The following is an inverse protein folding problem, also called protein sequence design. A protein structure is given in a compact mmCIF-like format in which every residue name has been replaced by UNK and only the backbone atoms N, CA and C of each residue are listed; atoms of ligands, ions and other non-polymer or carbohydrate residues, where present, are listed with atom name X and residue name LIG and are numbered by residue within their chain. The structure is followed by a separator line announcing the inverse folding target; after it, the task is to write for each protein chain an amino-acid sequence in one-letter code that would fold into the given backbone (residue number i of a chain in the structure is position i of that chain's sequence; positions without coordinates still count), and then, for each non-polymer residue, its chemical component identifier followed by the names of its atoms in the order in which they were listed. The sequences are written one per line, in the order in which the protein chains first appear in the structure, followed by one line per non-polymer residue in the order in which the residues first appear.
data_IF_420260316611
#
_entry.id   IF_420260316611
#
_cell.length_a   1.000
_cell.length_b   1.000
_cell.length_c   1.000
_cell.angle_alpha   90.00
_cell.angle_beta   90.00
_cell.angle_gamma   90.00
#
_symmetry.space_group_name_H-M   'P 1'
#
loop_
_entity.id
_entity.type
_entity.pdbx_description
1 polymer ?
#
# COMPACT_ATOMS: atom_id res chain seq x y z
N UNK A 1 2.61 20.92 15.34
CA UNK A 1 4.19 21.25 15.17
C UNK A 1 3.85 21.25 13.46
N UNK A 2 5.17 21.83 12.79
CA UNK A 2 5.00 21.75 11.28
C UNK A 2 5.59 20.58 11.28
N UNK A 3 6.16 20.82 9.80
CA UNK A 3 6.59 19.46 9.08
C UNK A 3 8.01 19.05 9.39
N UNK A 4 8.50 19.99 9.36
CA UNK A 4 9.90 20.04 9.75
C UNK A 4 10.41 19.82 10.97
N UNK A 5 9.74 20.28 12.24
CA UNK A 5 9.98 20.17 13.28
C UNK A 5 9.66 18.32 14.00
N UNK A 6 8.58 17.71 12.85
CA UNK A 6 7.90 16.75 13.66
C UNK A 6 9.18 14.99 12.18
N UNK A 7 9.74 16.24 11.53
CA UNK A 7 10.78 14.75 10.41
C UNK A 7 11.82 15.07 11.53
N UNK A 8 12.32 16.08 12.06
CA UNK A 8 13.50 16.21 13.30
C UNK A 8 13.53 15.17 14.36
N UNK A 9 11.44 15.53 14.87
CA UNK A 9 11.63 14.78 15.93
C UNK A 9 12.11 13.43 15.61
N UNK A 10 11.35 13.02 14.27
CA UNK A 10 11.49 11.27 14.18
C UNK A 10 13.42 11.28 13.65
N UNK A 11 13.55 11.98 13.04
CA UNK A 11 15.45 11.56 13.29
C UNK A 11 15.68 11.36 14.86
N UNK A 12 15.58 12.13 15.35
CA UNK A 12 15.89 11.95 16.88
C UNK A 12 15.64 10.85 17.23
N UNK A 13 14.68 10.63 17.12
CA UNK A 13 14.22 9.25 18.16
C UNK A 13 14.74 8.01 17.02
N UNK A 14 14.90 8.47 15.98
CA UNK A 14 16.20 7.40 15.52
C UNK A 14 17.29 6.82 15.89
N UNK A 15 18.32 7.98 15.99
CA UNK A 15 19.57 8.10 16.65
C UNK A 15 19.24 7.76 18.41
N UNK A 16 18.23 8.12 19.05
CA UNK A 16 17.82 7.61 20.06
C UNK A 16 17.77 5.89 20.55
N UNK A 17 17.13 5.10 18.81
CA UNK A 17 17.17 3.75 19.08
C UNK A 17 18.29 2.96 18.62
N UNK A 18 19.17 4.17 17.91
CA UNK A 18 20.75 3.33 17.60
C UNK A 18 21.42 3.84 18.30
N UNK A 19 21.79 4.83 19.38
CA UNK A 19 22.35 4.62 20.60
C UNK A 19 22.01 4.02 21.71
N UNK A 20 20.77 3.40 21.91
CA UNK A 20 20.24 2.55 22.97
C UNK A 20 19.57 1.62 22.68
N UNK A 21 20.48 0.54 21.81
CA UNK A 21 19.37 -0.62 21.38
C UNK A 21 19.10 -1.67 22.26
N UNK A 22 19.69 -1.43 23.79
CA UNK A 22 19.18 -2.88 24.49
C UNK A 22 18.23 -2.12 25.66
N UNK A 23 17.65 -1.03 25.59
CA UNK A 23 16.82 -0.33 26.44
C UNK A 23 15.50 -0.90 25.12
N UNK A 24 15.42 -0.15 24.14
CA UNK A 24 14.80 -0.46 23.20
C UNK A 24 13.96 -2.00 22.80
N UNK A 25 15.45 -2.93 23.05
CA UNK A 25 15.20 -4.43 22.43
C UNK A 25 14.19 -4.46 24.02
N UNK A 26 14.61 -4.30 25.59
CA UNK A 26 14.05 -4.74 26.47
C UNK A 26 12.41 -3.59 26.35
N UNK A 27 12.21 -3.15 26.12
CA UNK A 27 10.73 -3.09 26.24
C UNK A 27 10.12 -3.35 25.16
N UNK A 28 10.87 -3.80 23.68
CA UNK A 28 10.05 -4.65 23.03
C UNK A 28 9.68 -6.54 23.27
N UNK A 29 10.93 -6.96 24.00
CA UNK A 29 10.86 -8.03 24.26
C UNK A 29 9.66 -8.12 25.59
N UNK A 30 9.39 -6.99 26.53
CA UNK A 30 8.36 -7.17 27.83
C UNK A 30 6.59 -7.04 26.81
N UNK A 31 6.94 -6.07 25.85
CA UNK A 31 5.70 -5.57 25.67
C UNK A 31 5.06 -6.87 24.66
N UNK A 32 6.33 -7.93 24.01
CA UNK A 32 6.24 -8.79 22.89
C UNK A 32 5.49 -10.25 24.16
N UNK A 33 6.04 -10.23 25.60
CA UNK A 33 5.92 -11.43 25.93
C UNK A 33 4.32 -10.93 27.22
N UNK A 34 4.13 -9.96 26.95
CA UNK A 34 2.59 -9.38 27.49
C UNK A 34 2.57 -9.23 29.01
N UNK A 35 3.75 -8.77 29.28
CA UNK A 35 3.93 -8.33 30.37
C UNK A 35 3.10 -7.56 31.06
N UNK A 36 1.67 -7.38 32.01
CA UNK A 36 0.95 -7.19 32.32
C UNK A 36 1.70 -5.86 32.70
N UNK A 37 2.79 -5.60 33.05
CA UNK A 37 4.06 -4.82 34.19
C UNK A 37 3.88 -3.50 33.09
N UNK A 38 4.00 -3.66 32.18
CA UNK A 38 3.90 -2.59 30.65
C UNK A 38 2.85 -2.05 30.68
N UNK A 39 1.93 -2.72 30.37
CA UNK A 39 0.61 -2.26 30.09
C UNK A 39 0.16 -1.64 31.42
N UNK A 40 0.29 -1.93 32.10
CA UNK A 40 -0.20 -1.57 33.75
C UNK A 40 0.55 0.23 33.91
N UNK A 41 2.10 0.10 33.46
CA UNK A 41 2.56 1.38 33.02
C UNK A 41 2.37 2.24 32.25
N UNK A 42 1.82 1.98 30.97
CA UNK A 42 1.67 2.53 29.54
C UNK A 42 -0.05 3.45 30.39
N UNK A 43 -0.69 2.73 30.75
CA UNK A 43 -1.98 2.78 31.15
C UNK A 43 -1.98 4.34 32.86
N UNK A 44 -1.05 3.98 33.36
CA UNK A 44 -1.18 4.67 34.30
C UNK A 44 -0.81 5.91 33.83
N UNK A 45 0.62 5.98 33.01
CA UNK A 45 0.99 7.31 32.52
C UNK A 45 0.02 7.92 31.87
N UNK A 46 -0.72 7.10 31.08
CA UNK A 46 -1.93 7.96 30.43
C UNK A 46 -3.09 9.21 31.42
N UNK A 47 -3.11 8.03 32.69
CA UNK A 47 -3.89 8.44 33.49
C UNK A 47 -2.94 9.76 33.89
N UNK A 48 -1.82 9.45 34.49
CA UNK A 48 -1.19 11.00 34.97
C UNK A 48 -1.10 12.05 34.25
N UNK A 49 -1.20 11.78 32.68
CA UNK A 49 -0.96 12.90 31.95
C UNK A 49 -2.33 13.39 31.15
N UNK A 50 -3.74 12.60 31.61
CA UNK A 50 -5.19 12.65 31.52
C UNK A 50 -5.55 12.83 32.26
N UNK A 51 -6.01 12.96 33.71
CA UNK A 51 -6.80 12.41 34.60
C UNK A 51 -7.95 12.03 34.62
N UNK A 52 -8.77 12.77 33.76
CA UNK A 52 -9.54 12.50 33.08
C UNK A 52 -10.45 11.28 32.21
N UNK A 53 -9.10 10.64 31.46
CA UNK A 53 -9.27 9.55 31.05
C UNK A 53 -9.59 8.08 31.15
N UNK A 54 -9.77 8.14 32.79
CA UNK A 54 -10.23 7.01 33.57
C UNK A 54 -11.67 6.68 33.28
N UNK A 55 -12.48 8.17 33.70
CA UNK A 55 -13.62 8.41 33.92
C UNK A 55 -14.15 7.94 32.66
N UNK A 56 -13.53 8.84 31.31
CA UNK A 56 -13.89 8.47 30.26
C UNK A 56 -13.79 7.27 29.73
N UNK A 57 -13.03 6.29 29.76
CA UNK A 57 -12.55 4.62 29.57
C UNK A 57 -14.00 3.83 30.00
N UNK A 58 -14.17 4.41 31.49
CA UNK A 58 -15.36 3.70 32.24
C UNK A 58 -16.35 4.05 31.71
N UNK A 59 -16.89 5.88 31.52
CA UNK A 59 -18.38 5.69 30.77
C UNK A 59 -18.71 5.15 29.35
N UNK A 60 -17.26 4.88 28.52
CA UNK A 60 -17.24 4.11 27.05
C UNK A 60 -17.41 2.54 27.13
N UNK A 61 -16.90 1.90 28.62
CA UNK A 61 -16.74 0.50 28.79
C UNK A 61 -18.63 0.40 29.03
N UNK A 62 -19.10 1.35 29.69
CA UNK A 62 -20.90 0.73 29.94
C UNK A 62 -22.07 1.76 29.07
N UNK A 63 -21.48 2.65 28.06
CA UNK A 63 -22.18 2.16 26.98
C UNK A 63 -21.89 1.36 25.73
N UNK A 64 -21.12 1.06 25.77
CA UNK A 64 -20.66 -0.56 25.05
C UNK A 64 -20.34 -0.10 23.40
N UNK A 65 -20.35 1.73 23.34
CA UNK A 65 -19.46 1.87 21.70
C UNK A 65 -18.21 2.59 21.96
N UNK A 66 -17.55 1.99 21.05
CA UNK A 66 -15.75 2.64 20.76
C UNK A 66 -15.49 3.17 19.87
N UNK A 67 -16.21 2.54 18.49
CA UNK A 67 -15.74 3.19 17.46
C UNK A 67 -15.26 4.57 17.34
N UNK A 68 -15.71 5.22 18.14
CA UNK A 68 -15.30 7.12 17.88
C UNK A 68 -14.52 6.95 19.70
N UNK A 69 -13.15 7.44 18.95
CA UNK A 69 -12.40 8.39 19.96
C UNK A 69 -12.08 9.55 20.06
N UNK A 70 -12.82 10.24 19.06
CA UNK A 70 -12.71 11.68 19.09
C UNK A 70 -12.75 12.42 20.44
N UNK A 71 -13.34 11.78 21.88
CA UNK A 71 -13.18 12.03 23.00
C UNK A 71 -12.12 11.86 24.02
N UNK A 72 -11.00 10.84 23.55
CA UNK A 72 -10.14 10.54 23.88
C UNK A 72 -8.97 11.76 23.31
N UNK A 73 -8.98 11.59 21.80
CA UNK A 73 -8.16 12.39 21.16
C UNK A 73 -8.68 13.98 21.78
N UNK A 74 -9.39 14.49 22.33
CA UNK A 74 -9.97 15.70 22.87
C UNK A 74 -9.22 15.86 24.15
N UNK A 75 -9.35 14.64 24.97
CA UNK A 75 -9.04 14.77 26.62
C UNK A 75 -7.30 15.25 26.36
N UNK A 76 -6.80 14.32 25.25
CA UNK A 76 -5.44 14.30 25.21
C UNK A 76 -4.53 15.49 24.52
N UNK A 77 -5.42 15.97 23.55
CA UNK A 77 -4.77 17.22 22.86
C UNK A 77 -5.25 18.27 23.89
N UNK A 78 -6.34 18.23 24.84
CA UNK A 78 -6.50 19.50 25.85
C UNK A 78 -5.45 19.40 26.93
N UNK A 79 -4.89 18.14 27.68
CA UNK A 79 -3.85 17.71 28.61
C UNK A 79 -2.95 18.22 27.94
N UNK A 80 -2.80 18.48 26.87
CA UNK A 80 -1.33 18.76 26.11
C UNK A 80 -0.44 17.50 26.06
N UNK A 81 -0.65 16.58 25.81
CA UNK A 81 -0.43 15.29 26.09
C UNK A 81 1.09 15.27 24.91
N UNK A 82 1.36 15.58 23.72
CA UNK A 82 2.46 15.87 22.85
C UNK A 82 3.23 15.93 23.88
N UNK A 83 2.87 17.40 24.05
CA UNK A 83 3.98 18.55 25.03
C UNK A 83 4.48 17.65 25.86
N UNK A 84 4.03 17.06 27.08
CA UNK A 84 4.63 16.05 27.94
C UNK A 84 5.15 15.19 27.63
N UNK A 85 4.78 14.46 26.23
CA UNK A 85 5.76 13.22 25.98
C UNK A 85 6.76 13.58 25.12
N UNK A 86 7.33 14.49 24.41
CA UNK A 86 7.97 15.08 24.05
C UNK A 86 9.38 15.43 25.23
N UNK A 87 8.65 16.54 26.05
CA UNK A 87 9.56 16.85 27.21
C UNK A 87 10.29 15.61 27.97
N UNK A 88 9.74 14.51 27.90
CA UNK A 88 9.92 13.26 28.91
C UNK A 88 11.41 12.96 27.87
N UNK A 89 10.69 12.48 26.57
CA UNK A 89 11.74 12.26 25.95
C UNK A 89 12.86 13.14 25.49
N UNK A 90 12.86 14.31 25.98
CA UNK A 90 14.15 15.35 25.83
C UNK A 90 14.91 15.38 26.96
N UNK A 91 14.24 14.76 28.08
CA UNK A 91 14.97 15.07 29.51
C UNK A 91 14.79 13.10 29.95
N UNK A 92 14.82 12.41 29.25
CA UNK A 92 14.83 11.12 29.52
C UNK A 92 15.47 10.33 30.56
N UNK A 93 15.10 9.84 32.10
CA UNK A 93 15.95 9.01 32.50
C UNK A 93 16.13 7.73 32.21
N UNK A 94 16.87 7.34 32.66
CA UNK A 94 16.52 5.65 32.46
C UNK A 94 15.81 4.82 33.09
N UNK A 95 14.84 5.15 33.33
CA UNK A 95 13.81 4.58 34.28
C UNK A 95 12.59 4.97 33.51
N UNK A 96 12.10 5.59 32.65
CA UNK A 96 11.31 6.20 31.58
C UNK A 96 11.38 5.05 30.16
N UNK A 97 10.07 4.61 29.83
CA UNK A 97 9.81 3.96 28.81
C UNK A 97 9.70 4.82 27.64
N UNK A 98 9.43 5.99 27.55
CA UNK A 98 8.76 6.65 26.47
C UNK A 98 9.99 6.99 25.71
N UNK A 99 10.76 6.88 25.70
CA UNK A 99 11.79 6.74 24.16
C UNK A 99 11.43 5.36 23.40
N UNK A 100 11.38 4.89 24.25
CA UNK A 100 11.34 2.95 23.84
C UNK A 100 9.78 2.53 22.98
N UNK A 101 8.93 3.51 23.88
CA UNK A 101 7.41 3.31 23.81
C UNK A 101 7.83 4.17 22.18
N UNK A 102 8.10 5.22 22.19
CA UNK A 102 7.99 6.50 21.05
C UNK A 102 8.46 5.35 19.61
N UNK A 103 9.76 4.84 20.07
CA UNK A 103 10.49 4.55 18.70
C UNK A 103 9.63 3.01 18.11
N UNK A 104 9.06 2.48 19.04
CA UNK A 104 8.19 1.16 18.74
C UNK A 104 7.12 1.33 18.34
N UNK A 105 5.99 2.71 18.39
CA UNK A 105 5.28 3.07 17.82
C UNK A 105 5.27 3.61 16.21
N UNK A 106 6.79 4.29 16.05
CA UNK A 106 6.73 4.95 14.76
C UNK A 106 7.81 3.39 14.08
N UNK A 107 8.36 3.33 14.15
CA UNK A 107 9.44 2.51 13.42
C UNK A 107 9.16 0.49 13.61
N UNK A 108 8.84 0.04 14.98
CA UNK A 108 8.20 -1.31 15.27
C UNK A 108 7.08 -1.76 14.65
N UNK A 109 6.78 -2.72 14.75
CA UNK A 109 5.83 -3.61 14.47
C UNK A 109 4.69 -3.51 15.18
N UNK A 110 4.38 -2.23 16.07
CA UNK A 110 3.65 -2.04 16.74
C UNK A 110 2.48 -1.81 17.21
N UNK A 111 1.70 -1.70 15.91
CA UNK A 111 0.40 -2.19 15.32
C UNK A 111 0.17 -3.39 14.91
N UNK A 112 0.98 -4.03 14.30
CA UNK A 112 0.73 -5.61 14.41
C UNK A 112 0.46 -6.46 15.38
N UNK A 113 1.80 -6.14 16.44
CA UNK A 113 1.51 -6.48 18.06
C UNK A 113 0.60 -6.64 18.58
N UNK A 114 -0.35 -5.21 18.60
CA UNK A 114 -1.11 -4.85 19.26
C UNK A 114 -2.45 -5.27 18.60
N UNK A 115 -2.61 -5.72 17.21
CA UNK A 115 -3.60 -6.54 16.39
C UNK A 115 -3.43 -7.89 16.87
N UNK A 116 -2.40 -8.28 16.93
CA UNK A 116 -2.52 -10.07 17.33
C UNK A 116 -2.60 -10.22 18.92
N UNK A 117 -2.07 -9.67 19.63
CA UNK A 117 -2.82 -9.84 21.12
C UNK A 117 -4.33 -9.55 21.11
N UNK A 118 -5.24 -8.55 20.61
CA UNK A 118 -6.42 -8.05 20.60
C UNK A 118 -6.80 -9.48 20.06
N UNK A 119 -6.71 -10.03 18.46
CA UNK A 119 -7.14 -11.66 18.64
C UNK A 119 -6.90 -12.47 19.41
N UNK A 120 -5.52 -12.46 20.06
CA UNK A 120 -5.45 -13.75 20.75
C UNK A 120 -6.24 -13.62 22.36
N UNK A 121 -6.90 -12.85 22.72
CA UNK A 121 -7.50 -12.11 23.58
C UNK A 121 -9.01 -12.14 22.92
N UNK A 122 -9.41 -12.56 22.20
CA UNK A 122 -10.82 -13.17 21.54
C UNK A 122 -11.03 -14.45 20.78
N UNK A 123 -9.77 -15.19 21.08
CA UNK A 123 -9.49 -16.23 21.37
C UNK A 123 -9.79 -17.40 22.65
N UNK A 124 -9.71 -16.20 23.69
CA UNK A 124 -10.02 -17.20 25.07
C UNK A 124 -11.18 -16.76 25.71
N UNK A 125 -11.33 -18.12 25.91
CA UNK A 125 -13.00 -19.06 26.10
C UNK A 125 -12.85 -17.64 27.56
N UNK A 126 -11.99 -17.22 28.71
CA UNK A 126 -12.77 -16.40 29.56
C UNK A 126 -13.20 -15.16 29.07
N UNK A 127 -13.08 -14.60 28.38
CA UNK A 127 -13.52 -13.29 27.62
C UNK A 127 -14.93 -12.95 27.23
N UNK A 128 -15.56 -12.25 27.63
CA UNK A 128 -16.55 -12.71 27.50
C UNK A 128 -17.16 -12.03 26.44
N UNK A 129 -18.66 -11.91 25.74
CA UNK A 129 -19.39 -11.31 24.94
C UNK A 129 -18.63 -9.65 24.23
N UNK A 130 -19.40 -9.32 25.32
CA UNK A 130 -18.89 -7.62 25.70
C UNK A 130 -17.55 -7.35 24.96
N UNK A 131 -16.62 -7.81 25.97
CA UNK A 131 -15.21 -7.85 26.24
C UNK A 131 -14.58 -7.89 24.97
N UNK A 132 -15.24 -8.92 23.78
CA UNK A 132 -14.61 -9.70 22.18
C UNK A 132 -15.02 -8.36 21.43
N UNK A 133 -16.45 -8.01 21.67
CA UNK A 133 -16.49 -7.31 20.87
C UNK A 133 -15.52 -5.74 21.15
N UNK A 134 -15.73 -5.32 22.11
CA UNK A 134 -14.60 -4.38 22.48
C UNK A 134 -13.45 -4.09 21.53
N UNK A 135 -12.61 -5.55 22.13
CA UNK A 135 -11.70 -5.99 21.28
C UNK A 135 -11.92 -6.24 19.78
N UNK A 136 -12.72 -6.27 19.25
CA UNK A 136 -12.76 -6.23 17.84
C UNK A 136 -12.87 -4.79 17.28
N UNK A 137 -13.50 -3.88 17.95
CA UNK A 137 -13.34 -2.20 17.71
C UNK A 137 -11.99 -1.81 17.72
N UNK A 138 -11.59 -1.99 18.62
CA UNK A 138 -9.85 -1.98 19.07
C UNK A 138 -9.50 -2.09 17.61
N UNK A 139 -9.30 -3.45 17.31
CA UNK A 139 -8.94 -3.98 16.35
C UNK A 139 -9.34 -3.07 14.89
N UNK A 140 -10.20 -3.21 14.68
CA UNK A 140 -10.81 -2.34 13.29
C UNK A 140 -10.02 -0.84 13.39
N UNK A 141 -10.33 0.00 14.70
CA UNK A 141 -9.42 1.40 14.84
C UNK A 141 -7.78 0.96 14.76
N UNK A 142 -7.58 0.64 15.01
CA UNK A 142 -5.83 -0.12 15.03
C UNK A 142 -5.32 0.09 13.64
N UNK A 143 -6.17 -0.64 12.79
CA UNK A 143 -5.65 -0.98 11.36
C UNK A 143 -6.15 0.32 10.96
N UNK A 144 -7.18 0.81 10.67
CA UNK A 144 -8.28 2.24 10.01
C UNK A 144 -7.18 3.43 10.61
N UNK A 145 -6.68 3.66 11.91
CA UNK A 145 -6.12 4.14 11.96
C UNK A 145 -3.86 4.42 11.32
N UNK A 146 -3.56 3.08 11.73
CA UNK A 146 -2.37 3.38 11.07
C UNK A 146 -2.43 3.47 9.68
N UNK A 147 -3.57 3.10 8.34
CA UNK A 147 -3.68 3.37 7.14
C UNK A 147 -3.81 4.68 7.07
N UNK A 148 -4.98 5.29 7.95
CA UNK A 148 -5.01 6.90 8.15
C UNK A 148 -3.97 7.77 8.13
N UNK A 149 -2.80 7.03 9.04
CA UNK A 149 -1.85 8.22 9.68
C UNK A 149 -0.74 8.02 8.83
N UNK A 150 -0.97 6.95 7.51
CA UNK A 150 0.36 6.72 7.22
C UNK A 150 1.23 5.87 7.37
N UNK A 151 0.95 5.55 8.69
CA UNK A 151 1.78 4.15 8.85
C UNK A 151 2.05 2.83 8.61
N UNK A 152 1.16 2.26 7.92
CA UNK A 152 1.11 1.44 7.14
C UNK A 152 -0.18 1.87 5.86
N UNK A 153 0.69 0.66 5.27
CA UNK A 153 -0.39 0.17 4.22
C UNK A 153 -1.54 -0.96 3.96
N UNK A 154 -2.10 -0.96 2.92
CA UNK A 154 -3.33 -1.65 2.94
C UNK A 154 -2.01 -3.07 2.46
N UNK A 155 -1.53 -3.00 1.89
CA UNK A 155 -0.40 -4.12 1.33
C UNK A 155 0.23 -4.43 2.81
N UNK A 156 0.42 -3.80 3.84
CA UNK A 156 1.77 -4.31 4.61
C UNK A 156 0.80 -5.08 5.74
N UNK A 157 -0.49 -4.69 5.87
CA UNK A 157 -1.72 -5.39 6.17
C UNK A 157 -2.26 -6.58 5.80
N UNK A 158 -1.77 -6.89 4.35
CA UNK A 158 -2.14 -8.15 3.46
C UNK A 158 -1.34 -9.02 4.11
N UNK A 159 -0.03 -9.00 3.82
CA UNK A 159 1.58 -9.59 3.80
C UNK A 159 1.34 -10.13 5.34
N UNK A 160 1.02 -9.11 6.49
CA UNK A 160 1.20 -9.62 7.45
C UNK A 160 -0.13 -10.84 7.85
N UNK A 161 -1.31 -10.47 7.78
CA UNK A 161 -2.19 -11.59 7.88
C UNK A 161 -1.29 -13.00 7.05
N UNK A 162 -1.04 -12.97 5.55
CA UNK A 162 -0.61 -14.09 4.95
C UNK A 162 0.56 -14.85 6.07
N UNK A 163 1.57 -14.16 6.84
CA UNK A 163 2.50 -14.24 7.56
C UNK A 163 1.84 -15.17 8.87
N UNK A 164 0.88 -14.69 9.17
CA UNK A 164 0.32 -15.06 10.50
C UNK A 164 -0.55 -16.29 10.40
N UNK A 165 -1.21 -16.68 8.79
CA UNK A 165 -1.51 -17.84 8.66
C UNK A 165 -0.73 -18.80 8.43
N UNK A 166 0.38 -18.45 7.84
CA UNK A 166 1.72 -19.54 7.82
C UNK A 166 2.15 -19.70 9.03
N UNK A 167 2.21 -19.04 10.00
CA UNK A 167 2.66 -19.34 11.41
C UNK A 167 1.56 -20.30 12.04
N UNK A 168 0.35 -19.84 11.92
CA UNK A 168 -0.68 -20.60 12.01
C UNK A 168 -0.82 -22.05 12.03
N UNK A 169 -0.07 -22.49 10.72
CA UNK A 169 -0.81 -23.49 9.33
C UNK A 169 0.74 -23.98 9.25
N UNK A 170 0.46 -25.48 8.88
CA UNK A 170 1.94 -26.29 8.87
C UNK A 170 2.63 -26.23 7.26
N UNK A 171 2.42 -25.31 6.65
CA UNK A 171 3.08 -24.87 5.18
C UNK A 171 4.02 -24.02 5.73
N UNK A 172 4.58 -23.85 6.61
CA UNK A 172 5.76 -23.03 6.74
C UNK A 172 7.02 -23.66 5.51
N UNK A 173 7.37 -24.98 5.80
CA UNK A 173 7.95 -26.19 5.00
C UNK A 173 8.07 -25.50 3.17
N UNK A 174 6.87 -25.24 3.00
CA UNK A 174 6.23 -25.01 1.92
C UNK A 174 6.20 -23.78 0.93
N UNK A 175 6.16 -22.63 2.34
CA UNK A 175 6.37 -21.62 1.58
C UNK A 175 7.41 -21.36 1.41
N UNK A 176 8.65 -21.42 2.50
CA UNK A 176 10.04 -21.52 2.29
C UNK A 176 10.73 -22.03 1.56
N UNK A 177 10.24 -22.91 0.52
CA UNK A 177 11.04 -23.50 -0.62
C UNK A 177 10.20 -22.53 -1.95
N UNK A 178 9.27 -21.93 -1.86
CA UNK A 178 8.85 -20.96 -2.71
C UNK A 178 9.20 -19.89 -2.65
N UNK A 179 9.74 -19.34 -1.35
CA UNK A 179 10.28 -18.06 -1.21
C UNK A 179 11.52 -18.06 -0.77
N UNK A 180 12.48 -19.39 -0.72
CA UNK A 180 13.73 -19.26 -0.49
C UNK A 180 14.58 -18.51 -1.89
N UNK A 181 15.71 -18.06 -1.07
CA UNK A 181 16.87 -17.38 -1.97
C UNK A 181 17.49 -17.95 -2.27
N UNK A 182 16.89 -18.70 -3.19
CA UNK A 182 17.79 -19.94 -4.15
C UNK A 182 17.86 -19.42 -5.90
N UNK A 183 19.26 -19.62 -5.78
CA UNK A 183 19.61 -18.85 -7.19
C UNK A 183 18.84 -17.73 -8.35
N UNK A 184 19.43 -16.39 -7.57
CA UNK A 184 18.95 -15.63 -9.14
C UNK A 184 18.88 -16.09 -10.49
N UNK A 185 17.98 -16.87 -10.96
CA UNK A 185 17.12 -16.98 -12.37
C UNK A 185 16.60 -15.52 -12.25
N UNK A 186 17.40 -14.94 -13.39
CA UNK A 186 17.27 -13.75 -14.01
C UNK A 186 15.81 -13.20 -14.33
N UNK A 187 15.24 -12.17 -13.31
CA UNK A 187 14.14 -11.96 -12.91
C UNK A 187 13.54 -11.83 -14.37
N UNK A 188 12.47 -13.13 -14.22
CA UNK A 188 11.23 -13.39 -14.39
C UNK A 188 10.02 -13.01 -14.33
N UNK A 189 10.00 -11.76 -14.55
CA UNK A 189 8.66 -10.28 -14.39
C UNK A 189 7.24 -11.68 -14.54
N UNK A 190 6.62 -11.63 -13.69
CA UNK A 190 5.32 -11.99 -13.56
C UNK A 190 4.63 -11.26 -14.75
N UNK A 191 4.66 -12.31 -15.77
CA UNK A 191 3.89 -11.86 -17.21
C UNK A 191 2.18 -11.63 -16.85
N UNK A 192 1.97 -10.44 -17.10
CA UNK A 192 0.54 -10.06 -16.85
C UNK A 192 -0.34 -11.06 -18.19
N UNK A 193 -0.57 -12.17 -17.37
CA UNK A 193 -1.08 -12.99 -18.24
C UNK A 193 -2.65 -12.49 -18.94
N UNK A 194 -2.39 -11.20 -19.27
CA UNK A 194 -3.83 -11.07 -20.24
C UNK A 194 -3.73 -11.01 -21.51
N UNK A 195 -4.59 -12.07 -21.98
CA UNK A 195 -4.44 -12.20 -23.42
C UNK A 195 -4.87 -10.51 -24.22
N UNK A 196 -4.59 -10.61 -25.42
CA UNK A 196 -5.02 -9.62 -26.34
C UNK A 196 -6.54 -9.52 -26.99
N UNK A 197 -7.03 -11.33 -26.52
CA UNK A 197 -8.75 -11.24 -26.58
C UNK A 197 -9.28 -10.91 -25.62
N UNK A 198 -9.03 -10.89 -24.01
CA UNK A 198 -9.61 -10.36 -23.34
C UNK A 198 -9.51 -8.98 -22.96
N UNK A 199 -8.55 -8.40 -23.57
CA UNK A 199 -8.26 -6.62 -23.92
C UNK A 199 -9.19 -5.63 -24.24
N UNK A 200 -9.77 -6.50 -25.26
CA UNK A 200 -11.40 -6.27 -26.50
C UNK A 200 -12.37 -5.77 -25.81
N UNK A 201 -13.14 -5.10 -25.92
CA UNK A 201 -14.37 -4.32 -25.68
C UNK A 201 -14.99 -5.32 -26.19
N UNK A 202 -16.53 -4.68 -25.31
CA UNK A 202 -17.69 -5.50 -26.15
C UNK A 202 -18.28 -4.56 -27.26
N UNK A 203 -17.36 -3.42 -28.17
CA UNK A 203 -18.06 -2.83 -29.14
C UNK A 203 -17.36 -3.65 -30.37
N UNK A 204 -16.28 -5.07 -30.23
CA UNK A 204 -15.44 -5.75 -31.31
C UNK A 204 -16.83 -6.92 -31.38
N UNK A 205 -17.56 -6.85 -32.32
CA UNK A 205 -18.16 -7.64 -32.76
C UNK A 205 -17.56 -9.01 -33.32
N UNK A 206 -16.17 -8.77 -33.98
CA UNK A 206 -15.61 -10.01 -34.63
C UNK A 206 -14.64 -9.46 -34.49
N UNK A 207 -13.69 -10.56 -32.95
CA UNK A 207 -12.11 -10.29 -32.10
C UNK A 207 -11.13 -10.67 -33.32
N UNK A 208 -11.47 -11.69 -34.27
CA UNK A 208 -10.99 -12.79 -34.61
C UNK A 208 -10.18 -11.37 -36.47
N UNK A 209 -11.46 -10.78 -36.72
CA UNK A 209 -11.07 -9.86 -38.11
C UNK A 209 -10.01 -9.10 -37.26
N UNK A 210 -10.16 -8.29 -36.18
CA UNK A 210 -9.82 -7.08 -35.09
C UNK A 210 -8.22 -7.89 -35.22
N UNK A 211 -7.78 -8.93 -34.45
CA UNK A 211 -6.86 -9.45 -34.49
C UNK A 211 -6.16 -9.75 -36.04
N UNK A 212 -6.40 -10.07 -36.86
CA UNK A 212 -5.84 -10.13 -38.35
C UNK A 212 -5.50 -8.43 -38.79
N UNK A 213 -5.86 -7.45 -38.36
CA UNK A 213 -5.94 -6.32 -38.96
C UNK A 213 -4.82 -5.74 -37.68
N UNK A 214 -4.69 -5.99 -36.51
CA UNK A 214 -3.39 -5.61 -35.87
C UNK A 214 -2.26 -6.67 -36.40
N UNK A 215 -2.36 -8.09 -36.55
CA UNK A 215 -1.63 -8.43 -37.44
C UNK A 215 -0.38 -7.93 -38.54
N UNK A 216 -1.67 -7.42 -39.21
CA UNK A 216 -1.15 -7.10 -40.79
C UNK A 216 -0.67 -5.59 -40.44
N UNK A 217 -1.43 -4.76 -39.89
CA UNK A 217 -0.17 -4.01 -38.90
C UNK A 217 0.88 -3.90 -38.48
N UNK A 218 0.85 -4.86 -37.73
CA UNK A 218 2.36 -4.81 -37.31
C UNK A 218 3.15 -5.63 -38.12
N UNK A 219 3.22 -6.32 -39.08
CA UNK A 219 4.04 -6.85 -39.87
C UNK A 219 5.06 -5.49 -40.42
N UNK A 220 4.05 -4.61 -40.90
CA UNK A 220 4.87 -3.05 -41.24
C UNK A 220 5.44 -2.53 -40.71
N UNK A 221 4.66 -2.23 -39.07
CA UNK A 221 4.53 -0.73 -38.63
C UNK A 221 4.61 -1.00 -37.00
N UNK A 222 5.75 -1.59 -36.89
CA UNK A 222 6.20 -1.77 -35.20
C UNK A 222 7.61 -0.86 -34.20
N UNK A 223 7.95 0.70 -35.14
CA UNK A 223 8.47 1.21 -33.69
C UNK A 223 7.71 1.50 -32.82
N UNK A 224 8.61 2.19 -32.14
CA UNK A 224 7.93 2.92 -30.92
C UNK A 224 6.07 3.68 -31.21
N UNK A 225 6.50 4.86 -31.49
CA UNK A 225 5.34 5.54 -32.21
C UNK A 225 4.38 4.73 -33.13
N UNK A 226 5.20 3.86 -33.86
CA UNK A 226 3.90 2.72 -34.12
C UNK A 226 2.87 2.14 -33.55
N UNK A 227 3.10 2.14 -32.30
CA UNK A 227 2.78 1.12 -31.48
C UNK A 227 1.93 2.15 -30.58
N UNK A 228 2.59 3.57 -30.04
CA UNK A 228 1.77 4.04 -28.94
C UNK A 228 0.49 4.78 -30.08
N UNK A 229 0.71 5.61 -31.39
CA UNK A 229 -0.55 5.71 -32.22
C UNK A 229 -1.23 4.03 -32.48
N UNK A 230 -0.95 3.33 -32.56
CA UNK A 230 -1.77 1.91 -32.42
C UNK A 230 -2.53 1.78 -30.98
N UNK A 231 -2.10 2.43 -29.82
CA UNK A 231 -2.39 2.10 -28.21
C UNK A 231 -3.97 3.27 -28.48
N UNK A 232 -3.24 4.14 -28.75
CA UNK A 232 -4.44 5.98 -29.15
C UNK A 232 -5.59 5.41 -29.90
N UNK A 233 -5.20 4.95 -31.11
CA UNK A 233 -6.35 4.27 -31.82
C UNK A 233 -7.56 3.73 -31.00
N UNK A 234 -7.03 2.40 -30.67
CA UNK A 234 -7.73 1.41 -30.53
C UNK A 234 -8.50 1.94 -28.73
N UNK A 235 -7.86 3.09 -28.15
CA UNK A 235 -8.56 3.62 -27.00
C UNK A 235 -9.75 4.70 -27.55
N UNK A 236 -9.64 5.23 -28.57
CA UNK A 236 -10.26 6.19 -29.10
C UNK A 236 -11.20 5.63 -30.23
N UNK A 237 -11.32 4.34 -30.81
CA UNK A 237 -12.32 3.69 -31.21
C UNK A 237 -12.95 3.01 -30.30
N UNK A 238 -12.51 2.72 -28.70
CA UNK A 238 -12.71 2.11 -27.70
C UNK A 238 -13.09 0.35 -28.19
N UNK A 239 -11.84 -0.01 -28.94
CA UNK A 239 -12.09 -1.49 -28.76
C UNK A 239 -11.59 -2.07 -27.96
N UNK A 240 -10.56 -1.44 -27.18
CA UNK A 240 -9.59 -2.25 -26.07
C UNK A 240 -10.27 -1.87 -24.61
N UNK A 241 -10.82 -2.61 -23.89
CA UNK A 241 -10.83 -1.54 -22.27
C UNK A 241 -9.36 -1.07 -21.91
N UNK A 242 -9.64 0.74 -20.87
CA UNK A 242 -8.59 1.07 -20.34
C UNK A 242 -7.83 -0.27 -19.88
N UNK A 243 -6.66 -0.16 -20.70
CA UNK A 243 -5.71 -1.19 -20.32
C UNK A 243 -3.93 0.07 -20.58
N UNK A 244 -2.93 -0.09 -19.44
CA UNK A 244 -1.75 0.47 -19.39
C UNK A 244 -0.92 0.02 -20.45
N UNK A 245 0.11 0.58 -21.21
CA UNK A 245 0.64 0.53 -22.06
C UNK A 245 1.60 -1.07 -22.20
N UNK A 246 2.31 -1.19 -21.28
CA UNK A 246 2.80 -2.54 -20.94
C UNK A 246 1.88 -3.65 -20.71
N UNK A 247 0.68 -4.27 -20.49
CA UNK A 247 -0.05 -5.36 -20.66
C UNK A 247 -0.40 -4.86 -22.29
N UNK A 248 -0.42 -4.20 -23.07
CA UNK A 248 -0.87 -4.76 -24.09
C UNK A 248 0.24 -5.11 -25.16
N UNK A 249 0.96 -4.56 -24.65
CA UNK A 249 2.47 -4.58 -25.48
C UNK A 249 2.97 -6.07 -25.54
N UNK A 250 3.01 -6.45 -23.97
CA UNK A 250 3.15 -8.03 -23.29
C UNK A 250 2.44 -8.74 -24.17
N UNK A 251 0.66 -8.85 -24.09
CA UNK A 251 0.01 -9.27 -25.17
C UNK A 251 0.45 -9.70 -26.90
N UNK A 252 0.64 -8.27 -26.98
CA UNK A 252 1.06 -8.06 -28.74
C UNK A 252 2.79 -9.05 -29.18
N UNK A 253 3.55 -8.97 -28.04
CA UNK A 253 4.78 -9.17 -27.73
C UNK A 253 4.42 -10.88 -27.75
N UNK A 254 3.92 -11.41 -27.06
CA UNK A 254 3.40 -12.75 -26.86
C UNK A 254 2.45 -13.72 -27.94
N UNK A 255 1.64 -12.62 -28.37
CA UNK A 255 0.47 -13.48 -29.40
C UNK A 255 1.26 -13.72 -30.93
N UNK A 256 2.02 -12.69 -30.98
CA UNK A 256 2.91 -12.75 -32.36
C UNK A 256 3.74 -12.77 -32.50
N UNK A 257 4.92 -13.14 -31.42
CA UNK A 257 6.42 -13.42 -30.90
C UNK A 257 7.22 -14.20 -32.03
N UNK A 258 6.41 -15.04 -33.23
CA UNK A 258 7.14 -16.17 -34.25
C UNK A 258 6.64 -15.19 -35.26
N UNK A 259 6.09 -14.20 -35.60
CA UNK A 259 5.67 -12.74 -36.87
C UNK A 259 6.34 -11.83 -36.48
N UNK A 260 6.27 -11.36 -35.07
CA UNK A 260 7.26 -9.58 -35.27
C UNK A 260 8.02 -9.79 -33.81
N UNK A 261 9.29 -8.84 -33.90
CA UNK A 261 9.74 -8.52 -32.95
C UNK A 261 9.39 -7.34 -32.18
N UNK A 262 8.49 -6.99 -31.48
CA UNK A 262 7.78 -6.07 -30.90
C UNK A 262 8.95 -5.35 -29.43
N UNK A 263 8.80 -4.28 -29.97
CA UNK A 263 10.14 -3.22 -29.21
C UNK A 263 9.47 -3.01 -27.52
N UNK A 264 10.79 -2.19 -27.10
CA UNK A 264 10.97 -2.50 -25.87
C UNK A 264 10.00 -1.70 -24.68
N UNK A 265 9.20 -2.09 -23.94
CA UNK A 265 8.43 -1.16 -22.91
C UNK A 265 8.48 0.51 -22.76
N UNK A 266 9.80 0.96 -22.44
CA UNK A 266 9.82 1.94 -22.53
C UNK A 266 9.94 3.08 -23.21
N UNK A 267 10.31 2.43 -24.78
CA UNK A 267 10.44 3.47 -25.49
C UNK A 267 8.81 3.47 -26.05
N UNK A 268 7.97 2.92 -25.83
CA UNK A 268 6.66 3.26 -26.30
C UNK A 268 5.88 3.95 -25.08
N UNK A 269 6.24 3.77 -24.12
CA UNK A 269 5.81 5.14 -23.17
C UNK A 269 6.43 6.24 -22.87
N UNK A 270 7.84 6.44 -23.32
CA UNK A 270 7.80 7.72 -23.90
C UNK A 270 7.16 8.09 -25.05
N UNK A 271 7.09 7.57 -26.33
CA UNK A 271 6.19 8.27 -27.25
C UNK A 271 4.59 8.12 -26.69
N UNK A 272 4.12 7.50 -26.14
CA UNK A 272 3.26 8.02 -25.85
C UNK A 272 2.41 8.95 -24.70
N UNK A 273 3.74 9.21 -23.73
CA UNK A 273 3.99 10.16 -23.19
C UNK A 273 3.73 11.55 -24.18
N UNK A 274 4.59 11.63 -25.12
CA UNK A 274 4.85 12.58 -26.17
C UNK A 274 3.46 12.93 -26.61
N UNK A 275 3.37 12.31 -27.51
CA UNK A 275 1.83 12.07 -28.09
C UNK A 275 0.46 12.21 -27.18
N UNK A 276 0.70 12.22 -26.19
CA UNK A 276 -0.52 12.92 -25.10
C UNK A 276 0.50 14.18 -24.33
N UNK A 277 1.41 15.04 -24.81
CA UNK A 277 1.75 15.83 -24.13
C UNK A 277 0.86 16.88 -24.65
N UNK A 278 0.94 18.55 -23.96
CA UNK A 278 0.09 19.48 -24.37
C UNK A 278 0.50 20.03 -24.66
N UNK A 279 0.37 20.95 -26.25
CA UNK A 279 0.95 22.22 -26.37
C UNK A 279 -0.31 23.81 -26.06
N UNK A 280 0.73 23.85 -25.28
CA UNK A 280 0.09 25.49 -24.80
C UNK A 280 -0.12 26.35 -26.24
N UNK A 281 0.89 26.58 -26.72
CA UNK A 281 0.41 27.11 -28.04
C UNK A 281 -1.09 26.78 -28.95
N UNK A 282 -1.21 25.84 -28.89
CA UNK A 282 -2.20 25.44 -29.97
C UNK A 282 -3.60 25.29 -29.21
N UNK A 283 -3.64 24.68 -27.83
CA UNK A 283 -4.80 24.73 -27.22
C UNK A 283 -5.35 23.01 -26.95
N UNK A 284 -4.11 22.41 -27.59
CA UNK A 284 -4.38 20.70 -28.07
C UNK A 284 -3.14 19.96 -27.42
N UNK A 285 -3.59 18.73 -27.60
CA UNK A 285 -2.27 17.60 -27.23
C UNK A 285 -1.46 16.83 -28.85
N UNK A 286 -0.23 16.87 -28.61
CA UNK A 286 0.44 16.62 -29.72
C UNK A 286 -0.15 15.39 -30.41
N UNK A 287 -0.68 14.53 -30.15
CA UNK A 287 -1.65 13.83 -30.69
C UNK A 287 -3.21 13.76 -31.46
N UNK A 288 -3.16 15.21 -31.01
CA UNK A 288 -5.03 15.77 -32.32
C UNK A 288 -3.99 16.51 -33.15
N UNK A 289 -2.77 16.93 -33.13
CA UNK A 289 -2.03 17.93 -34.24
C UNK A 289 -1.27 17.07 -35.72
N UNK A 290 -1.60 17.81 -36.62
CA UNK A 290 -0.32 17.53 -37.93
C UNK A 290 0.11 16.18 -38.17
N UNK A 291 0.89 15.37 -38.12
CA UNK A 291 1.09 14.07 -39.08
C UNK A 291 0.84 13.62 -37.67
N UNK A 292 0.97 13.26 -36.64
CA UNK A 292 0.76 12.34 -35.71
C UNK A 292 -0.51 12.22 -35.38
N UNK A 293 -1.80 13.17 -36.10
CA UNK A 293 -3.10 13.12 -35.68
C UNK A 293 -3.88 12.26 -36.87
N UNK A 294 -2.92 12.67 -38.34
CA UNK A 294 -3.24 11.85 -39.35
C UNK A 294 -2.82 10.38 -39.54
N UNK A 295 -2.06 9.65 -39.06
CA UNK A 295 -1.26 8.88 -38.94
C UNK A 295 -1.80 7.87 -37.51
N UNK A 296 -2.45 8.67 -36.46
CA UNK A 296 -4.15 7.50 -35.36
C UNK A 296 -4.79 7.44 -36.59
N UNK A 297 -5.11 8.75 -37.23
CA UNK A 297 -6.54 8.23 -38.04
C UNK A 297 -6.69 7.20 -38.71
N UNK A 298 -5.45 7.53 -40.13
CA UNK A 298 -5.11 5.95 -40.91
C UNK A 298 -5.22 4.95 -40.15
N UNK A 299 -4.84 4.65 -38.72
CA UNK A 299 -4.62 3.38 -38.15
C UNK A 299 -6.17 3.07 -37.63
N UNK A 300 -6.87 4.30 -37.31
CA UNK A 300 -8.17 3.86 -36.90
C UNK A 300 -9.41 3.29 -38.55
N UNK A 301 -9.36 3.82 -39.22
CA UNK A 301 -9.52 3.49 -40.53
C UNK A 301 -9.59 2.13 -40.82
N UNK A 302 -8.05 1.90 -41.19
CA UNK A 302 -7.56 0.51 -41.49
C UNK A 302 -8.09 -0.66 -40.48
N UNK A 303 -8.11 0.00 -38.79
CA UNK A 303 -8.83 -1.29 -37.80
C UNK A 303 -10.27 -1.29 -38.18
N UNK A 304 -11.14 -0.46 -38.69
CA UNK A 304 -12.33 -0.45 -38.98
C UNK A 304 -12.71 -0.40 -39.88
N UNK A 305 -11.97 -0.44 -40.92
CA UNK A 305 -12.59 -1.12 -42.12
C UNK A 305 -12.37 -2.26 -42.69
#
# INVERSE_FOLDING_TARGET
MGQEEYDKFKQRLKDWMDTHPDEYIRFEEAINRKDDSIYKRIVSKAILFAPQYKKLIGKKVNQGWFDDISDIEQIFSGNKLAQSLLNEFEHADKNTFVPAMLAWLYFGQSFERLVEHGEELRRNPKISYLQKYFITSTIKLLVFRSIRLGMRTKADWEEHRKLMQLVDGDSVMDWAIENSPGEKKKAGRKKTDMSLAEMFSHKVEDKELLQNRIEEYLRTKHTNQDLACLKIALDELEYIKPVEIKPLRDALAGQYADKVQIVGERGIQNAYKELNAYIQGKGMFVKDYGKDREAINGIKEFLSG
#
